data_IF_619253433450
#
_entry.id   IF_619253433450
#
_cell.length_a   1.000
_cell.length_b   1.000
_cell.length_c   1.000
_cell.angle_alpha   90.00
_cell.angle_beta   90.00
_cell.angle_gamma   90.00
#
_symmetry.space_group_name_H-M   'P 1'
#
loop_
_entity.id
_entity.type
_entity.pdbx_description
1 polymer ?
#
# COMPACT_ATOMS: atom_id res chain seq x y z
N UNK A 1 -6.64 17.74 22.64
CA UNK A 1 -6.41 17.94 21.14
C UNK A 1 -8.21 18.63 20.62
N UNK A 2 -7.72 19.68 19.50
CA UNK A 2 -9.15 19.83 18.46
C UNK A 2 -8.96 18.92 17.57
N UNK A 3 -10.38 18.92 17.12
CA UNK A 3 -10.88 17.65 16.38
C UNK A 3 -9.72 18.05 14.96
N UNK A 4 -9.16 18.90 13.99
CA UNK A 4 -8.18 18.92 13.05
C UNK A 4 -6.92 18.37 13.39
N UNK A 5 -6.72 18.53 14.61
CA UNK A 5 -5.45 17.92 14.94
C UNK A 5 -5.20 16.84 15.38
N UNK A 6 -6.62 16.08 15.95
CA UNK A 6 -6.65 14.40 15.53
C UNK A 6 -6.76 13.53 14.77
N UNK A 7 -7.53 14.39 14.11
CA UNK A 7 -8.00 14.07 12.72
C UNK A 7 -6.53 13.63 12.03
N UNK A 8 -5.70 14.67 11.90
CA UNK A 8 -4.66 14.55 11.37
C UNK A 8 -3.16 13.75 12.08
N UNK A 9 -3.35 13.47 12.96
CA UNK A 9 -2.63 12.79 13.67
C UNK A 9 -3.33 11.10 13.64
N UNK A 10 -4.56 10.78 13.83
CA UNK A 10 -4.89 9.53 13.20
C UNK A 10 -4.82 9.05 11.50
N UNK A 11 -4.93 9.82 11.01
CA UNK A 11 -4.57 10.03 9.47
C UNK A 11 -3.02 9.68 9.29
N UNK A 12 -2.02 10.05 9.79
CA UNK A 12 -0.75 9.16 9.97
C UNK A 12 -0.44 8.48 10.37
N UNK A 13 -1.18 8.11 11.70
CA UNK A 13 -1.24 6.17 12.14
C UNK A 13 -1.96 5.53 11.20
N UNK A 14 -3.15 5.71 10.69
CA UNK A 14 -3.56 5.14 10.00
C UNK A 14 -2.63 4.53 8.45
N UNK A 15 -1.78 6.19 7.67
CA UNK A 15 -1.13 5.43 6.83
C UNK A 15 0.03 4.55 7.21
N UNK A 16 0.97 4.43 8.46
CA UNK A 16 1.50 3.38 8.88
C UNK A 16 0.57 2.17 9.12
N UNK A 17 -0.27 2.16 9.29
CA UNK A 17 -1.21 0.93 9.79
C UNK A 17 -1.41 0.13 8.33
N UNK A 18 -1.89 1.13 7.97
CA UNK A 18 -1.94 0.88 5.72
C UNK A 18 -0.61 0.17 5.59
N UNK A 19 0.79 0.63 5.13
CA UNK A 19 1.71 0.21 5.07
C UNK A 19 2.26 -1.37 5.59
N UNK A 20 1.95 -1.39 6.84
CA UNK A 20 2.08 -2.44 7.55
C UNK A 20 1.40 -3.62 6.81
N UNK A 21 -0.27 -3.48 7.09
CA UNK A 21 -1.18 -4.36 6.54
C UNK A 21 -1.12 -4.79 5.00
N UNK A 22 -0.26 -4.38 4.44
CA UNK A 22 0.19 -4.36 2.64
C UNK A 22 0.87 -5.51 2.80
N UNK A 23 1.56 -6.12 4.20
CA UNK A 23 2.61 -7.26 4.19
C UNK A 23 1.68 -7.95 4.86
N UNK A 24 0.76 -8.00 5.48
CA UNK A 24 0.11 -9.01 6.60
C UNK A 24 -0.78 -9.84 5.71
N UNK A 25 -0.71 -11.36 6.34
CA UNK A 25 -1.91 -11.95 5.75
C UNK A 25 -3.55 -11.73 6.57
N UNK A 26 -4.36 -12.07 5.48
CA UNK A 26 -5.56 -11.53 5.80
C UNK A 26 -6.43 -12.04 6.83
N UNK A 27 -6.06 -12.74 7.11
CA UNK A 27 -6.29 -12.92 9.10
C UNK A 27 -5.58 -11.97 10.10
N UNK A 28 -4.69 -11.65 9.58
CA UNK A 28 -4.10 -10.52 10.64
C UNK A 28 -4.81 -8.73 10.46
N UNK A 29 -4.70 -7.96 11.24
CA UNK A 29 -4.87 -6.92 11.52
C UNK A 29 -4.34 -5.91 12.23
N UNK A 30 -4.30 -4.56 11.84
CA UNK A 30 -3.84 -3.46 12.27
C UNK A 30 -5.08 -2.55 13.13
N UNK A 31 -5.05 -2.12 14.30
CA UNK A 31 -5.96 -1.08 14.86
C UNK A 31 -5.19 0.28 14.59
N UNK A 32 -5.76 1.14 14.81
CA UNK A 32 -5.57 2.76 15.19
C UNK A 32 -6.85 3.20 15.89
N UNK A 33 -6.42 3.37 17.16
CA UNK A 33 -7.72 4.29 17.98
C UNK A 33 -6.97 5.25 19.01
N UNK A 34 -7.77 5.93 19.67
CA UNK A 34 -7.94 6.91 21.17
C UNK A 34 -8.26 6.04 22.05
N UNK A 35 -6.80 6.16 22.98
CA UNK A 35 -6.75 5.50 24.38
C UNK A 35 -6.55 7.11 24.75
N UNK A 36 -7.92 7.45 25.83
CA UNK A 36 -7.22 8.38 26.81
C UNK A 36 -7.23 9.54 26.29
N UNK A 37 -7.61 9.95 24.71
CA UNK A 37 -7.42 11.31 23.90
C UNK A 37 -5.78 11.18 23.18
N UNK A 38 -5.19 9.81 23.48
CA UNK A 38 -3.70 9.68 22.51
C UNK A 38 -4.09 8.53 21.81
N UNK A 39 -3.47 9.15 20.64
CA UNK A 39 -3.31 8.58 19.24
C UNK A 39 -2.74 7.28 19.50
N UNK A 40 -3.07 5.96 19.42
CA UNK A 40 -2.74 4.60 19.31
C UNK A 40 -2.36 3.63 18.14
N UNK A 41 -1.47 2.71 18.10
CA UNK A 41 -1.70 1.25 17.18
C UNK A 41 -1.55 0.19 17.43
N UNK A 42 -2.10 -0.01 17.27
CA UNK A 42 -2.04 -2.09 17.96
C UNK A 42 -0.78 -2.39 17.67
N UNK A 43 -0.17 -3.22 17.86
CA UNK A 43 0.71 -4.76 16.96
C UNK A 43 -0.35 -5.29 16.13
N UNK A 44 0.01 -6.04 15.99
CA UNK A 44 0.01 -6.84 14.81
C UNK A 44 -1.15 -8.15 15.39
N UNK A 45 -2.32 -8.02 15.01
CA UNK A 45 -3.71 -9.29 15.41
C UNK A 45 -4.12 -9.83 15.01
N UNK A 46 -4.49 -11.51 15.04
CA UNK A 46 -4.35 -12.41 14.56
C UNK A 46 -6.26 -12.37 14.69
N UNK A 47 -6.63 -13.13 13.55
CA UNK A 47 -8.06 -14.18 14.14
C UNK A 47 -8.83 -14.46 15.57
N UNK A 48 -7.95 -14.80 16.24
CA UNK A 48 -8.26 -15.11 17.73
C UNK A 48 -7.64 -13.94 18.60
N UNK A 49 -7.22 -12.76 18.46
CA UNK A 49 -7.21 -11.46 19.17
C UNK A 49 -8.64 -10.67 18.96
N UNK A 50 -8.63 -10.95 21.01
CA UNK A 50 -10.19 -10.21 21.13
C UNK A 50 -10.52 -8.42 20.83
N UNK A 51 -11.05 -8.01 20.66
CA UNK A 51 -11.61 -6.47 20.03
C UNK A 51 -11.87 -6.05 21.19
N UNK A 52 -10.70 -5.15 22.18
CA UNK A 52 -11.38 -4.56 23.28
C UNK A 52 -11.31 -3.57 23.02
N UNK A 53 -12.86 -3.11 23.66
CA UNK A 53 -13.27 -1.84 23.30
C UNK A 53 -14.37 -1.30 24.42
N UNK A 54 -13.81 -0.11 25.27
CA UNK A 54 -13.79 0.21 26.48
C UNK A 54 -14.41 1.39 26.08
N UNK A 55 -14.98 2.33 26.96
CA UNK A 55 -14.98 3.43 27.41
C UNK A 55 -14.39 4.61 27.27
N UNK A 56 -13.05 4.61 27.59
CA UNK A 56 -11.43 4.75 27.50
C UNK A 56 -11.12 4.41 25.72
N UNK A 57 -11.63 3.66 25.02
CA UNK A 57 -10.96 3.18 23.70
C UNK A 57 -11.46 3.09 22.56
N UNK A 58 -11.84 4.45 21.65
CA UNK A 58 -12.63 4.53 20.79
C UNK A 58 -11.55 4.16 19.31
N UNK A 59 -11.77 3.03 18.81
CA UNK A 59 -11.60 2.45 17.32
C UNK A 59 -11.79 3.67 16.04
N UNK A 60 -10.80 3.98 16.05
CA UNK A 60 -10.54 5.15 15.04
C UNK A 60 -10.57 4.73 13.37
N UNK A 61 -9.67 3.61 12.95
CA UNK A 61 -9.47 2.93 12.16
C UNK A 61 -8.74 1.27 11.82
N UNK A 62 -9.09 0.31 10.81
CA UNK A 62 -9.29 -0.55 10.85
C UNK A 62 -8.66 -1.10 9.78
N UNK A 63 -7.48 -2.09 9.50
CA UNK A 63 -7.68 -2.17 8.11
C UNK A 63 -7.09 -4.27 8.52
N UNK A 64 -6.91 -4.65 7.54
CA UNK A 64 -6.73 -6.38 7.78
C UNK A 64 -5.72 -6.48 6.46
N UNK A 65 -4.73 -7.57 6.87
CA UNK A 65 -3.78 -7.81 5.69
C UNK A 65 -4.07 -8.20 4.28
N UNK A 66 -3.73 -7.53 3.20
CA UNK A 66 -3.70 -7.81 2.15
C UNK A 66 -2.61 -9.00 1.04
N UNK A 67 -2.47 -10.13 1.42
CA UNK A 67 -2.05 -11.01 0.51
C UNK A 67 -2.02 -11.13 -1.13
N UNK A 68 -1.83 -10.00 -1.57
CA UNK A 68 -1.91 -9.45 -3.26
C UNK A 68 -0.37 -9.03 -3.68
N UNK A 69 -0.07 -8.53 -2.47
CA UNK A 69 0.95 -7.56 -3.15
C UNK A 69 2.39 -8.22 -4.18
N UNK A 70 2.53 -9.49 -4.19
CA UNK A 70 3.41 -10.33 -5.07
C UNK A 70 2.54 -10.43 -6.09
N UNK A 71 1.40 -10.27 -6.26
CA UNK A 71 0.35 -10.33 -7.35
C UNK A 71 0.69 -8.82 -7.99
N UNK A 72 0.25 -7.67 -7.50
CA UNK A 72 0.33 -6.12 -7.78
C UNK A 72 2.15 -6.36 -8.66
N UNK A 73 2.86 -6.53 -7.84
CA UNK A 73 4.54 -6.44 -8.29
C UNK A 73 4.31 -7.42 -9.75
N UNK A 74 3.53 -8.66 -9.92
CA UNK A 74 3.60 -9.20 -11.00
C UNK A 74 3.00 -8.75 -12.16
N UNK A 75 1.42 -7.72 -12.04
CA UNK A 75 0.77 -7.12 -13.00
C UNK A 75 1.88 -5.55 -13.09
N UNK A 76 2.81 -5.12 -12.15
CA UNK A 76 3.69 -3.93 -12.73
C UNK A 76 4.81 -4.62 -13.44
N UNK A 77 5.12 -5.82 -13.63
CA UNK A 77 6.46 -6.42 -14.37
C UNK A 77 5.28 -6.46 -15.47
N UNK A 78 4.68 -6.79 -15.64
CA UNK A 78 3.99 -6.90 -17.36
C UNK A 78 3.43 -6.18 -17.40
N UNK A 79 2.83 -4.52 -16.72
CA UNK A 79 2.72 -3.35 -17.17
C UNK A 79 3.82 -2.72 -18.02
N UNK A 80 5.33 -3.03 -17.08
CA UNK A 80 6.37 -2.49 -17.25
C UNK A 80 6.76 -2.76 -18.71
N UNK A 81 6.26 -4.24 -19.33
CA UNK A 81 6.94 -4.57 -20.80
C UNK A 81 5.79 -4.07 -21.55
N UNK A 82 4.98 -3.64 -21.72
CA UNK A 82 3.98 -2.98 -22.72
C UNK A 82 3.62 -1.28 -22.63
N UNK A 83 4.72 -0.94 -22.07
CA UNK A 83 4.31 1.00 -21.79
C UNK A 83 4.99 1.48 -22.90
N UNK A 84 4.24 1.87 -23.69
CA UNK A 84 5.09 2.75 -25.06
C UNK A 84 6.24 3.91 -24.53
N UNK A 85 6.80 3.65 -25.17
CA UNK A 85 7.69 4.67 -24.46
C UNK A 85 7.57 5.85 -25.59
N UNK A 86 8.03 7.22 -25.24
CA UNK A 86 7.79 8.12 -25.92
C UNK A 86 8.88 8.17 -26.91
N UNK A 87 8.23 8.71 -27.99
CA UNK A 87 9.31 9.20 -29.57
C UNK A 87 9.21 10.38 -29.98
N UNK A 88 9.87 10.85 -30.48
CA UNK A 88 9.75 12.22 -30.75
C UNK A 88 8.70 12.92 -31.83
N UNK A 89 7.90 11.85 -32.05
CA UNK A 89 6.78 11.61 -32.76
C UNK A 89 5.27 11.51 -32.05
N UNK A 90 5.05 10.63 -31.00
CA UNK A 90 4.41 11.04 -29.56
C UNK A 90 4.70 11.17 -28.17
N UNK A 91 4.85 12.04 -27.93
CA UNK A 91 5.13 12.62 -26.64
C UNK A 91 4.45 12.03 -25.26
N UNK A 92 4.59 10.90 -24.98
CA UNK A 92 3.70 10.27 -24.09
C UNK A 92 4.68 10.86 -22.67
N UNK A 93 4.39 10.16 -21.34
CA UNK A 93 4.77 9.64 -20.01
C UNK A 93 6.31 9.53 -20.33
N UNK A 94 7.25 9.81 -20.20
CA UNK A 94 8.18 9.30 -19.65
C UNK A 94 8.32 7.68 -18.71
N UNK A 95 8.79 6.73 -18.78
CA UNK A 95 8.65 5.82 -17.75
C UNK A 95 9.45 5.78 -16.91
N UNK A 96 8.62 5.50 -15.44
CA UNK A 96 9.39 5.50 -14.11
C UNK A 96 10.83 4.88 -14.24
N UNK A 97 11.22 5.62 -13.16
CA UNK A 97 12.65 4.58 -12.77
C UNK A 97 12.77 3.19 -12.62
N UNK A 98 11.05 2.80 -12.07
CA UNK A 98 10.94 1.25 -11.60
C UNK A 98 10.61 0.66 -12.85
N UNK A 99 9.69 1.14 -13.50
CA UNK A 99 9.45 0.04 -15.11
C UNK A 99 11.21 0.27 -16.69
N UNK A 100 11.80 1.44 -16.12
CA UNK A 100 12.99 1.12 -16.86
C UNK A 100 14.30 0.06 -15.96
N UNK A 101 14.38 -0.30 -14.70
CA UNK A 101 15.00 -0.98 -14.03
C UNK A 101 14.23 -2.12 -14.22
N UNK A 102 13.16 -2.46 -14.63
CA UNK A 102 12.35 -4.21 -14.60
C UNK A 102 12.52 -4.23 -16.34
N UNK A 103 12.90 -3.13 -17.33
CA UNK A 103 13.34 -3.96 -18.63
C UNK A 103 14.75 -3.90 -18.44
N UNK A 104 15.59 -3.15 -17.82
CA UNK A 104 17.41 -3.54 -17.57
C UNK A 104 17.39 -5.30 -17.17
N UNK A 105 16.42 -5.70 -15.88
CA UNK A 105 16.44 -6.96 -15.52
C UNK A 105 16.48 -8.12 -16.80
N UNK A 106 14.75 -7.97 -17.68
CA UNK A 106 14.15 -8.58 -18.47
C UNK A 106 15.45 -8.55 -19.65
N UNK A 107 16.12 -7.52 -20.00
CA UNK A 107 17.36 -7.84 -20.83
C UNK A 107 18.43 -8.54 -20.03
N UNK A 108 19.04 -8.48 -19.06
CA UNK A 108 19.56 -9.46 -18.04
C UNK A 108 19.47 -10.89 -18.41
N UNK A 109 18.22 -11.24 -18.26
CA UNK A 109 17.43 -12.33 -17.51
C UNK A 109 18.03 -13.13 -19.54
N UNK A 110 17.20 -12.16 -20.11
CA UNK A 110 17.01 -12.29 -21.57
C UNK A 110 18.42 -12.90 -22.08
N UNK A 111 19.39 -12.10 -21.66
CA UNK A 111 21.08 -12.95 -21.90
C UNK A 111 21.25 -13.84 -21.36
N UNK A 112 21.04 -13.76 -20.23
CA UNK A 112 21.92 -15.19 -19.80
C UNK A 112 21.23 -16.30 -19.52
N UNK A 113 19.84 -16.16 -20.03
CA UNK A 113 19.18 -17.81 -20.21
C UNK A 113 19.25 -17.95 -21.65
N UNK A 114 19.43 -17.13 -22.69
CA UNK A 114 19.68 -17.51 -24.46
C UNK A 114 18.36 -17.41 -24.95
N UNK A 115 16.86 -16.58 -24.23
CA UNK A 115 15.75 -16.47 -24.26
C UNK A 115 15.09 -15.42 -24.31
N UNK A 116 14.20 -15.40 -25.74
CA UNK A 116 13.49 -14.57 -26.26
C UNK A 116 12.74 -13.29 -24.65
N UNK A 117 12.72 -11.99 -25.23
CA UNK A 117 12.31 -11.49 -23.83
C UNK A 117 10.97 -11.24 -23.55
N UNK A 118 9.92 -12.08 -24.37
CA UNK A 118 8.45 -12.15 -24.39
C UNK A 118 8.53 -14.08 -23.80
N UNK A 119 9.03 -15.07 -23.89
CA UNK A 119 9.07 -16.21 -23.49
C UNK A 119 9.72 -15.95 -21.69
N UNK A 120 9.63 -14.97 -20.85
CA UNK A 120 10.56 -14.57 -20.19
C UNK A 120 8.91 -14.40 -18.88
N UNK A 121 8.40 -15.31 -17.61
CA UNK A 121 7.33 -15.22 -17.12
C UNK A 121 7.57 -13.77 -16.03
N UNK A 122 6.22 -13.16 -15.90
CA UNK A 122 6.76 -12.24 -14.51
C UNK A 122 7.05 -12.98 -13.28
N UNK A 123 6.64 -13.94 -12.99
CA UNK A 123 7.14 -15.12 -12.13
C UNK A 123 8.68 -14.85 -11.86
N UNK A 124 9.56 -15.35 -12.96
CA UNK A 124 10.73 -15.47 -13.21
C UNK A 124 11.67 -13.82 -12.79
N UNK A 125 10.79 -13.10 -13.92
CA UNK A 125 11.48 -11.66 -13.30
C UNK A 125 11.57 -11.66 -11.73
N UNK A 126 10.02 -11.45 -11.24
CA UNK A 126 9.67 -11.14 -9.72
C UNK A 126 11.16 -12.31 -8.66
N UNK A 127 11.22 -13.19 -9.23
CA UNK A 127 12.24 -14.22 -8.32
C UNK A 127 13.79 -13.35 -9.12
N UNK A 128 13.52 -12.69 -9.67
CA UNK A 128 15.57 -12.44 -9.89
C UNK A 128 15.38 -10.55 -9.39
N UNK A 129 14.02 -10.42 -9.09
CA UNK A 129 14.20 -8.92 -8.66
C UNK A 129 15.77 -8.40 -7.25
N UNK A 130 16.02 -7.58 -7.70
CA UNK A 130 16.97 -7.42 -6.74
C UNK A 130 16.30 -6.35 -5.24
N UNK A 131 17.00 -6.81 -4.66
CA UNK A 131 15.85 -6.69 -2.66
C UNK A 131 15.56 -5.06 -2.91
N UNK A 132 16.60 -3.45 -3.19
CA UNK A 132 16.70 -2.97 -3.00
C UNK A 132 15.40 -2.08 -4.27
N UNK A 133 15.47 -3.29 -5.66
CA UNK A 133 14.40 -2.68 -6.51
C UNK A 133 13.18 -2.98 -5.75
N UNK A 134 13.11 -4.50 -5.78
CA UNK A 134 12.20 -5.02 -4.70
C UNK A 134 11.11 -4.15 -3.55
N UNK A 135 11.53 -3.41 -3.14
CA UNK A 135 11.07 -3.05 -1.74
C UNK A 135 11.07 -1.44 -2.35
N UNK A 136 11.55 -0.58 -3.36
CA UNK A 136 11.00 0.40 -4.25
C UNK A 136 10.05 0.40 -5.25
N UNK A 137 9.47 -0.94 -5.61
CA UNK A 137 8.19 -1.34 -5.93
C UNK A 137 7.15 -1.44 -5.37
N UNK A 138 7.33 -2.13 -4.31
CA UNK A 138 6.12 -2.31 -3.01
C UNK A 138 6.26 -1.47 -3.11
N UNK A 139 6.93 0.03 -2.53
CA UNK A 139 6.49 1.36 -1.99
C UNK A 139 5.86 2.33 -2.63
N UNK A 140 5.97 1.61 -4.22
CA UNK A 140 4.86 2.82 -4.88
C UNK A 140 3.81 2.33 -5.18
N UNK A 141 4.06 0.80 -5.60
CA UNK A 141 2.45 0.26 -5.31
C UNK A 141 1.20 1.12 -3.88
N UNK A 142 2.30 1.07 -2.76
CA UNK A 142 1.92 1.25 -1.82
C UNK A 142 1.20 2.85 -1.43
N UNK A 143 1.91 3.26 -2.43
CA UNK A 143 1.76 4.66 -2.42
C UNK A 143 0.70 4.80 -3.53
N UNK A 144 0.42 4.05 -4.98
CA UNK A 144 -0.77 4.05 -5.46
C UNK A 144 -1.98 3.83 -4.80
N UNK A 145 -2.27 2.94 -4.38
CA UNK A 145 -3.09 2.48 -3.45
C UNK A 145 -3.41 3.09 -2.52
N UNK A 146 -2.49 4.15 -1.61
CA UNK A 146 -3.18 5.26 -0.73
C UNK A 146 -3.53 6.54 -1.06
N UNK A 147 -3.12 6.50 -3.05
CA UNK A 147 -3.18 8.08 -2.75
C UNK A 147 -3.95 8.11 -4.61
N UNK A 148 -4.03 6.79 -4.96
CA UNK A 148 -4.90 6.60 -6.53
C UNK A 148 -6.03 7.86 -6.39
N UNK A 149 -6.42 8.63 -7.47
CA UNK A 149 -7.75 9.56 -7.64
C UNK A 149 -9.35 8.87 -7.21
N UNK A 150 -9.09 6.95 -7.17
CA UNK A 150 -10.36 6.42 -6.90
C UNK A 150 -11.03 6.03 -5.87
N UNK A 151 -12.59 6.29 -6.23
CA UNK A 151 -13.36 6.53 -5.09
C UNK A 151 -13.16 5.47 -3.94
N UNK A 152 -12.38 4.47 -4.09
CA UNK A 152 -12.33 3.04 -3.16
C UNK A 152 -10.60 3.12 -2.35
N UNK A 153 -9.79 4.07 -2.50
CA UNK A 153 -8.24 4.18 -2.00
C UNK A 153 -8.19 4.20 -0.80
N UNK A 154 -7.02 4.15 -0.22
CA UNK A 154 -6.92 3.42 1.20
C UNK A 154 -7.09 5.14 1.88
N UNK A 155 -6.66 5.98 1.63
CA UNK A 155 -6.72 7.28 2.10
C UNK A 155 -8.14 7.82 2.52
N UNK A 156 -8.77 7.62 1.60
CA UNK A 156 -10.41 7.92 1.54
C UNK A 156 -11.44 6.90 2.33
N UNK A 157 -10.70 5.55 2.20
CA UNK A 157 -11.38 4.99 3.30
C UNK A 157 -10.92 4.68 4.88
N UNK A 158 -9.66 5.29 5.06
CA UNK A 158 -9.37 5.96 5.93
C UNK A 158 -9.72 6.74 6.75
N UNK A 159 -9.62 7.86 6.01
CA UNK A 159 -10.64 9.36 6.18
C UNK A 159 -12.25 8.82 6.87
N UNK A 160 -12.50 7.89 6.00
CA UNK A 160 -13.95 7.83 6.62
C UNK A 160 -14.36 7.38 7.98
N UNK A 161 -14.06 5.97 8.02
CA UNK A 161 -13.59 5.58 9.29
C UNK A 161 -13.19 6.65 10.44
N UNK A 162 -12.36 7.26 10.38
CA UNK A 162 -11.39 8.11 10.94
C UNK A 162 -12.50 9.43 11.73
N UNK A 163 -13.49 10.12 10.82
CA UNK A 163 -14.65 10.80 10.49
C UNK A 163 -15.80 10.06 11.32
N UNK A 164 -16.35 9.34 11.21
CA UNK A 164 -17.38 8.16 11.71
C UNK A 164 -16.96 8.10 13.24
N UNK A 165 -15.90 7.97 13.68
CA UNK A 165 -15.61 6.77 14.86
C UNK A 165 -15.37 8.41 15.85
N UNK A 166 -14.73 9.86 15.28
CA UNK A 166 -14.49 10.99 16.30
C UNK A 166 -15.57 12.02 15.82
N UNK A 167 -16.72 11.77 14.87
CA UNK A 167 -17.44 13.00 14.83
C UNK A 167 -18.64 13.00 16.66
N UNK A 168 -18.99 11.95 16.77
CA UNK A 168 -19.93 11.64 17.59
C UNK A 168 -18.54 12.22 19.13
N UNK A 169 -17.71 12.18 19.30
CA UNK A 169 -17.36 12.63 19.96
C UNK A 169 -17.03 14.72 20.32
N UNK A 170 -16.61 15.17 19.18
CA UNK A 170 -16.68 16.62 18.90
C UNK A 170 -18.34 17.05 18.82
N UNK A 171 -18.82 16.40 18.49
CA UNK A 171 -20.19 17.01 18.43
C UNK A 171 -21.20 17.04 19.89
N UNK A 172 -20.89 15.91 20.70
CA UNK A 172 -21.32 16.03 21.87
C UNK A 172 -20.94 17.07 23.07
N UNK A 173 -19.90 17.66 22.67
CA UNK A 173 -19.36 18.71 23.07
C UNK A 173 -19.54 20.72 23.54
#
# INVERSE_FOLDING_TARGET
MDYESTKKELLKHARNAFEIASTLHNNERIEVYLQDDTVKTSDVLGESDEIIYTSQRILCYQINGYDYLEDEIKTWIDYARVIQQPTDESPLAEPTDVEKSIRELLDEISKKNGMPKDKISSYEVFANLPMDLLGTIEQQIIEYWWTANEEENGKILALNQIEEAIKNKFESA
#
